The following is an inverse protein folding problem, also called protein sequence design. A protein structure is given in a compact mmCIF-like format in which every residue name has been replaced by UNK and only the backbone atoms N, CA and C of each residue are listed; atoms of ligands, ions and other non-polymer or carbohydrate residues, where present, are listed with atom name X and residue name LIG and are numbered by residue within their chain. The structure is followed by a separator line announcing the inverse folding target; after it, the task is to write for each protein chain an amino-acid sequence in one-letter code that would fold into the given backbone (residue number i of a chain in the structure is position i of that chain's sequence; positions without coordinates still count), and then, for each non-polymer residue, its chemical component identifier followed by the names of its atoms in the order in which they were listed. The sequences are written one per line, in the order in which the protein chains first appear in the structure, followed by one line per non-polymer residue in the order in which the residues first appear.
data_IF_194586592670
#
_entry.id   IF_194586592670
#
_cell.length_a   1.000
_cell.length_b   1.000
_cell.length_c   1.000
_cell.angle_alpha   90.00
_cell.angle_beta   90.00
_cell.angle_gamma   90.00
#
_symmetry.space_group_name_H-M   'P 1'
#
loop_
_entity.id
_entity.type
_entity.pdbx_description
1 polymer ?
#
# COMPACT_ATOMS: atom_id res chain seq x y z
N UNK A 1 -7.61 12.65 13.17
CA UNK A 1 -9.05 11.66 13.28
C UNK A 1 -9.85 12.81 13.76
N UNK A 2 -10.15 13.35 13.28
CA UNK A 2 -11.65 14.10 13.25
C UNK A 2 -13.26 13.08 13.01
N UNK A 3 -13.71 13.38 14.31
CA UNK A 3 -15.03 12.31 14.05
C UNK A 3 -16.25 13.01 12.63
N UNK A 4 -16.68 12.27 11.99
CA UNK A 4 -17.12 12.11 10.97
C UNK A 4 -16.69 12.25 9.32
N UNK A 5 -15.23 12.60 9.46
CA UNK A 5 -15.01 13.70 7.87
C UNK A 5 -13.63 12.93 7.50
N UNK A 6 -13.03 11.69 8.41
CA UNK A 6 -12.10 10.77 8.04
C UNK A 6 -12.57 9.47 7.52
N UNK A 7 -11.96 9.06 6.57
CA UNK A 7 -12.62 7.84 6.03
C UNK A 7 -11.92 6.25 6.63
N UNK A 8 -12.43 5.54 6.90
CA UNK A 8 -12.36 4.70 7.18
C UNK A 8 -10.71 3.66 6.98
N UNK A 9 -9.87 3.40 7.73
CA UNK A 9 -8.67 3.05 7.83
C UNK A 9 -8.71 1.73 8.78
N UNK A 10 -7.74 0.78 6.93
CA UNK A 10 -7.69 -0.56 7.21
C UNK A 10 -5.96 -0.71 7.59
N UNK A 11 -6.06 -1.79 7.79
CA UNK A 11 -4.07 -2.62 7.06
C UNK A 11 -4.65 -3.42 5.75
N UNK A 12 -3.59 -2.73 5.25
CA UNK A 12 -3.75 -3.27 3.42
C UNK A 12 -2.19 -3.62 3.73
N UNK A 13 -2.80 -5.00 2.38
CA UNK A 13 -1.68 -5.65 1.97
C UNK A 13 -1.47 -5.07 0.64
N UNK A 14 -0.18 -4.60 0.51
CA UNK A 14 0.21 -3.91 -1.02
C UNK A 14 0.94 -4.98 -1.48
N UNK A 15 0.66 -5.51 -2.76
CA UNK A 15 1.18 -6.32 -3.25
C UNK A 15 1.56 -6.13 -4.70
N UNK A 16 3.18 -6.06 -4.79
CA UNK A 16 4.11 -5.89 -5.72
C UNK A 16 4.08 -6.60 -6.77
N UNK A 17 4.23 -6.36 -8.29
CA UNK A 17 4.40 -8.07 -9.41
C UNK A 17 6.08 -8.65 -9.37
N UNK A 18 6.66 -8.08 -8.53
CA UNK A 18 8.00 -9.04 -8.24
C UNK A 18 7.49 -9.33 -7.21
N UNK A 19 6.66 -9.77 -6.37
CA UNK A 19 6.68 -10.51 -5.08
C UNK A 19 6.95 -10.31 -3.43
N UNK A 20 7.10 -8.53 -3.48
CA UNK A 20 7.00 -8.11 -2.68
C UNK A 20 5.84 -7.87 -1.92
N UNK A 21 5.23 -8.05 -0.61
CA UNK A 21 4.19 -7.36 0.27
C UNK A 21 4.81 -6.64 0.92
N UNK A 22 3.67 -5.49 1.62
CA UNK A 22 4.27 -4.35 1.91
C UNK A 22 3.09 -4.20 2.94
N UNK A 23 2.68 -4.15 4.32
CA UNK A 23 1.80 -3.89 4.92
C UNK A 23 1.68 -2.61 5.24
N UNK A 24 0.98 -1.35 4.64
CA UNK A 24 0.34 -0.51 5.19
C UNK A 24 -0.74 0.33 5.85
N UNK A 25 -0.90 1.13 6.23
CA UNK A 25 -2.48 1.41 6.33
C UNK A 25 -2.73 2.27 5.34
N UNK A 26 -3.91 1.82 5.06
CA UNK A 26 -4.94 2.97 4.03
C UNK A 26 -6.35 2.70 4.29
N UNK A 27 -7.13 3.84 3.52
CA UNK A 27 -8.49 3.25 3.02
C UNK A 27 -9.26 2.31 2.20
N UNK A 28 -8.00 1.17 1.50
CA UNK A 28 -8.23 0.76 0.24
C UNK A 28 -7.47 -0.87 1.82
N UNK A 29 -8.58 -2.09 1.28
CA UNK A 29 -7.96 -3.22 2.22
C UNK A 29 -6.97 -3.94 1.23
N UNK A 30 -7.33 -3.56 -0.49
CA UNK A 30 -6.00 -4.66 -1.08
C UNK A 30 -5.35 -3.47 -2.19
N UNK A 31 -4.29 -3.85 -2.30
CA UNK A 31 -3.59 -2.94 -3.11
C UNK A 31 -2.75 -3.47 -4.22
N UNK A 32 -2.74 -3.66 -5.43
CA UNK A 32 -1.85 -3.99 -6.13
C UNK A 32 -1.17 -2.86 -7.28
N UNK A 33 0.05 -3.30 -6.73
CA UNK A 33 1.31 -2.07 -7.49
C UNK A 33 2.14 -2.53 -9.05
N UNK A 34 2.39 -2.03 -9.52
CA UNK A 34 3.32 -2.84 -10.51
C UNK A 34 4.61 -2.16 -10.36
N UNK A 35 5.43 -1.57 -9.45
CA UNK A 35 6.58 -1.24 -9.20
C UNK A 35 6.61 -0.51 -8.06
N UNK A 36 7.06 -1.62 -6.99
CA UNK A 36 7.67 -1.07 -5.64
C UNK A 36 8.91 -0.62 -5.89
N UNK A 37 9.38 0.47 -4.44
CA UNK A 37 10.99 0.82 -4.10
C UNK A 37 12.05 -0.11 -4.24
N UNK A 38 11.43 -1.91 -4.42
CA UNK A 38 12.58 -2.80 -4.78
C UNK A 38 12.77 -2.96 -6.00
N UNK A 39 11.74 -2.46 -6.88
CA UNK A 39 11.66 -2.92 -7.94
C UNK A 39 11.86 -1.73 -9.08
N UNK A 40 11.77 -0.55 -8.64
CA UNK A 40 12.17 0.71 -9.52
C UNK A 40 13.94 0.43 -9.47
N UNK A 41 14.34 1.01 -11.14
CA UNK A 41 15.69 0.60 -11.47
C UNK A 41 16.76 1.93 -10.62
N UNK A 42 15.60 2.49 -9.91
CA UNK A 42 16.32 3.96 -8.96
C UNK A 42 17.17 3.87 -7.78
N UNK A 43 15.75 2.64 -7.33
CA UNK A 43 16.43 2.64 -5.60
C UNK A 43 16.57 1.17 -5.70
N UNK A 44 16.98 0.08 -6.48
CA UNK A 44 17.02 -1.20 -6.58
C UNK A 44 19.13 -0.79 -6.48
#
# INVERSE_FOLDING_TARGET
MKADIHPDYFETSVRCACGHEVQAHSTVKDIHIDICSQCHPFYT
#
